data_IF_315712720174
#
_entry.id   IF_315712720174
#
_cell.length_a   1.000
_cell.length_b   1.000
_cell.length_c   1.000
_cell.angle_alpha   90.00
_cell.angle_beta   90.00
_cell.angle_gamma   90.00
#
_symmetry.space_group_name_H-M   'P 1'
#
loop_
_entity.id
_entity.type
_entity.pdbx_description
1 polymer ?
#
# COMPACT_ATOMS: atom_id res chain seq x y z
N UNK A 1 18.73 13.16 1.63
CA UNK A 1 18.39 12.50 0.28
C UNK A 1 18.85 11.05 0.65
N UNK A 2 18.12 10.17 -0.11
CA UNK A 2 18.94 8.41 -0.07
C UNK A 2 19.96 8.92 -1.41
N UNK A 3 21.15 8.08 -1.02
CA UNK A 3 21.99 8.38 -2.10
C UNK A 3 21.81 7.56 -3.43
N UNK A 4 20.88 6.99 -4.17
CA UNK A 4 20.35 6.22 -5.11
C UNK A 4 18.80 6.31 -5.22
N UNK A 5 18.65 5.40 -6.30
CA UNK A 5 17.19 4.85 -6.61
C UNK A 5 16.23 4.24 -5.05
N UNK A 6 15.04 4.84 -4.72
CA UNK A 6 14.42 4.14 -3.96
C UNK A 6 13.58 3.67 -4.41
N UNK A 7 13.10 2.16 -3.97
CA UNK A 7 11.86 1.55 -4.51
C UNK A 7 11.24 1.53 -3.30
N UNK A 8 9.79 2.45 -3.68
CA UNK A 8 8.47 2.69 -2.75
C UNK A 8 7.93 1.28 -3.15
N UNK A 9 7.33 0.93 -1.86
CA UNK A 9 6.47 -0.51 -2.12
C UNK A 9 4.91 -0.25 -0.70
N UNK A 10 3.63 -0.57 -1.19
CA UNK A 10 2.64 -1.20 -1.02
C UNK A 10 2.42 -2.72 -0.31
N UNK A 11 2.52 -2.94 0.03
CA UNK A 11 2.02 -4.35 0.75
C UNK A 11 0.61 -3.93 1.33
N UNK A 12 -0.54 -4.70 0.94
CA UNK A 12 -1.88 -5.37 0.91
C UNK A 12 -2.15 -6.45 1.68
N UNK A 13 -2.11 -6.71 3.12
CA UNK A 13 -2.06 -7.84 4.14
C UNK A 13 -2.96 -8.26 3.89
N UNK A 14 -4.00 -9.09 3.51
CA UNK A 14 -5.60 -9.59 3.97
C UNK A 14 -5.45 -10.04 5.75
N UNK A 15 -6.38 -9.24 6.23
CA UNK A 15 -6.89 -9.45 7.36
C UNK A 15 -7.62 -10.51 7.70
N UNK A 16 -7.52 -11.65 8.72
CA UNK A 16 -8.16 -12.55 9.17
C UNK A 16 -9.83 -12.47 9.84
N UNK A 17 -10.31 -11.89 9.16
CA UNK A 17 -11.26 -11.52 9.59
C UNK A 17 -12.18 -12.17 10.46
N UNK A 18 -11.93 -11.89 11.52
CA UNK A 18 -12.55 -13.43 12.70
C UNK A 18 -13.88 -12.33 13.57
N UNK A 19 -13.67 -11.05 13.80
CA UNK A 19 -14.71 -10.57 14.38
C UNK A 19 -15.43 -9.01 13.21
N UNK A 20 -16.33 -8.46 13.31
CA UNK A 20 -16.84 -7.29 12.36
C UNK A 20 -16.25 -6.10 12.60
N UNK A 21 -15.39 -6.19 14.02
CA UNK A 21 -14.97 -4.74 13.79
C UNK A 21 -13.85 -5.00 13.76
N UNK A 22 -13.13 -6.01 12.78
CA UNK A 22 -11.80 -5.94 12.09
C UNK A 22 -12.11 -5.72 10.81
N UNK A 23 -10.54 -5.08 10.62
CA UNK A 23 -10.89 -4.52 9.39
C UNK A 23 -10.04 -5.09 8.00
N UNK A 24 -10.46 -4.87 6.62
CA UNK A 24 -10.45 -5.79 5.72
C UNK A 24 -9.13 -5.77 5.53
N UNK A 25 -8.14 -4.86 5.72
CA UNK A 25 -6.73 -5.48 5.48
C UNK A 25 -5.90 -4.18 6.32
N UNK A 26 -4.34 -5.06 6.71
CA UNK A 26 -3.87 -3.37 6.87
C UNK A 26 -2.78 -3.91 5.46
N UNK A 27 -2.38 -2.30 5.40
CA UNK A 27 -1.72 -1.68 4.62
C UNK A 27 -0.29 -1.36 4.77
N UNK A 28 0.59 -1.92 4.61
CA UNK A 28 2.20 -1.60 5.03
C UNK A 28 2.46 -1.16 4.16
N UNK A 29 3.47 0.66 4.81
CA UNK A 29 3.81 1.29 3.68
C UNK A 29 5.17 1.60 4.09
N UNK A 30 5.67 1.35 2.64
CA UNK A 30 7.69 1.17 2.94
C UNK A 30 8.80 0.88 1.83
N UNK A 31 10.13 0.82 2.35
CA UNK A 31 11.09 0.93 1.02
C UNK A 31 11.68 -0.45 1.34
N UNK A 32 11.77 -1.16 0.00
CA UNK A 32 12.95 -1.95 0.06
C UNK A 32 14.16 -2.00 -0.52
N UNK A 33 14.79 -2.36 0.55
CA UNK A 33 16.32 -1.98 0.75
C UNK A 33 17.10 -2.83 -0.72
N UNK A 34 18.35 -2.91 -0.81
CA UNK A 34 19.10 -3.21 -1.99
C UNK A 34 19.20 -4.63 -2.13
N UNK A 35 18.83 -5.44 -0.66
CA UNK A 35 19.12 -6.52 -0.59
C UNK A 35 17.81 -7.56 -0.99
N UNK A 36 16.51 -6.87 -1.53
CA UNK A 36 15.60 -6.82 -1.26
C UNK A 36 14.51 -7.03 -0.25
N UNK A 37 14.70 -7.10 1.04
CA UNK A 37 14.51 -6.66 2.28
C UNK A 37 13.47 -5.83 2.21
N UNK A 38 12.39 -5.73 2.46
CA UNK A 38 11.22 -4.78 2.98
C UNK A 38 11.17 -4.63 4.59
N UNK A 39 11.26 -3.03 4.22
CA UNK A 39 11.24 -1.91 5.83
C UNK A 39 9.79 -1.30 5.69
N UNK A 40 9.15 -1.98 6.31
CA UNK A 40 8.03 -1.20 6.98
C UNK A 40 8.56 -0.10 7.60
N UNK A 41 7.86 1.55 6.99
CA UNK A 41 7.64 2.38 7.65
C UNK A 41 6.61 2.95 8.21
N UNK A 42 5.38 2.22 8.19
CA UNK A 42 4.30 2.70 8.67
C UNK A 42 3.05 1.76 8.47
N UNK A 43 2.20 1.22 9.14
CA UNK A 43 1.01 0.47 9.22
C UNK A 43 -0.43 0.80 9.42
N UNK A 44 -1.01 0.60 8.34
CA UNK A 44 -2.49 1.32 8.34
C UNK A 44 -3.81 0.37 8.64
N UNK A 45 -4.61 0.63 9.32
CA UNK A 45 -5.86 -0.25 9.30
C UNK A 45 -6.53 0.68 8.05
N UNK A 46 -7.11 -1.00 7.34
CA UNK A 46 -7.45 -0.22 5.66
C UNK A 46 -8.65 0.35 5.91
N UNK A 47 -9.32 -0.09 7.24
CA UNK A 47 -11.03 0.07 7.31
C UNK A 47 -10.76 1.80 7.21
N UNK A 48 -9.87 2.47 7.57
CA UNK A 48 -9.80 3.85 7.66
C UNK A 48 -9.64 4.58 6.03
N UNK A 49 -9.41 3.52 4.89
CA UNK A 49 -9.27 3.78 4.30
C UNK A 49 -11.09 3.59 2.94
N UNK A 50 -11.56 3.39 3.61
CA UNK A 50 -12.81 2.32 3.06
C UNK A 50 -13.91 3.51 3.08
N UNK A 51 -15.06 2.70 2.12
CA UNK A 51 -16.41 3.65 2.13
C UNK A 51 -17.04 3.92 2.69
N UNK A 52 -17.30 3.16 3.64
CA UNK A 52 -17.72 2.95 5.09
C UNK A 52 -17.81 3.85 6.41
N UNK A 53 -16.55 4.41 6.00
CA UNK A 53 -15.65 5.26 7.03
C UNK A 53 -15.32 6.19 6.49
N UNK A 54 -14.70 6.77 5.02
CA UNK A 54 -14.49 7.81 4.27
C UNK A 54 -15.44 8.72 4.00
N UNK A 55 -16.79 7.59 3.24
CA UNK A 55 -17.93 8.27 2.53
C UNK A 55 -17.54 8.19 1.00
N UNK A 56 -18.60 8.64 0.77
CA UNK A 56 -18.49 8.59 -0.70
C UNK A 56 -18.83 7.19 -2.04
N UNK A 57 -18.14 7.13 -3.27
CA UNK A 57 -18.78 5.97 -3.83
C UNK A 57 -17.33 5.87 -4.84
N UNK A 58 -16.15 6.12 -3.94
CA UNK A 58 -14.73 5.89 -4.90
C UNK A 58 -14.15 4.53 -4.13
N UNK A 59 -13.34 4.01 -5.08
CA UNK A 59 -12.23 2.72 -3.88
C UNK A 59 -11.34 3.37 -3.89
N UNK A 60 -10.33 2.99 -3.19
CA UNK A 60 -8.78 2.97 -2.53
C UNK A 60 -7.56 3.01 -4.20
N UNK A 61 -6.84 3.59 -4.18
CA UNK A 61 -6.36 3.81 -5.52
C UNK A 61 -4.43 4.07 -5.08
N UNK A 62 -3.67 3.89 -5.50
CA UNK A 62 -2.47 3.61 -5.65
C UNK A 62 -1.65 4.54 -6.55
N UNK A 63 -0.72 5.74 -6.23
CA UNK A 63 -0.61 6.90 -7.32
C UNK A 63 0.71 7.54 -6.50
N UNK A 64 1.39 7.35 -7.87
CA UNK A 64 3.00 8.10 -8.23
C UNK A 64 3.04 10.07 -7.89
N UNK A 65 3.21 10.46 -6.61
CA UNK A 65 2.81 11.82 -6.75
C UNK A 65 4.17 12.11 -6.25
N UNK A 66 4.47 13.66 -6.50
CA UNK A 66 5.57 14.70 -5.75
C UNK A 66 5.13 16.06 -5.38
N UNK A 67 4.98 16.11 -4.20
CA UNK A 67 4.07 17.45 -3.51
C UNK A 67 4.77 18.72 -4.07
N UNK A 68 6.37 18.48 -3.84
CA UNK A 68 6.69 19.82 -4.37
C UNK A 68 8.45 19.30 -5.28
N UNK A 69 8.79 19.32 -5.64
CA UNK A 69 9.91 19.73 -6.49
C UNK A 69 9.89 18.40 -7.79
N UNK A 70 11.09 18.01 -8.52
CA UNK A 70 10.86 16.65 -9.27
C UNK A 70 11.33 15.53 -8.67
N UNK A 71 10.30 14.48 -9.19
CA UNK A 71 11.00 13.19 -8.56
C UNK A 71 10.67 12.33 -10.31
N UNK A 72 11.67 11.23 -10.49
CA UNK A 72 11.96 10.80 -11.43
C UNK A 72 11.04 9.23 -10.96
N UNK A 73 9.84 9.10 -11.96
CA UNK A 73 9.56 7.36 -11.26
C UNK A 73 10.29 6.96 -12.84
N UNK A 74 10.93 5.82 -12.71
CA UNK A 74 10.96 5.12 -13.35
C UNK A 74 10.45 3.96 -13.91
N UNK A 75 9.54 3.15 -12.97
CA UNK A 75 8.28 2.20 -13.25
C UNK A 75 7.74 2.05 -12.48
N UNK A 76 6.39 1.61 -12.45
CA UNK A 76 5.38 1.41 -11.54
C UNK A 76 5.13 0.09 -11.56
N UNK A 77 4.86 -0.80 -10.60
CA UNK A 77 4.37 -2.75 -10.73
C UNK A 77 3.63 -2.80 -9.96
N UNK A 78 2.28 -3.87 -10.62
CA UNK A 78 1.01 -4.08 -9.35
C UNK A 78 1.06 -5.34 -9.30
N UNK A 79 1.06 -6.19 -8.26
CA UNK A 79 1.19 -7.88 -8.16
C UNK A 79 -0.43 -7.74 -7.61
N UNK A 80 -1.53 -8.34 -8.21
CA UNK A 80 -2.86 -8.75 -7.82
C UNK A 80 -2.52 -10.16 -6.84
N UNK A 81 -3.42 -9.93 -5.83
CA UNK A 81 -3.50 -10.88 -5.18
C UNK A 81 -4.02 -12.11 -5.93
N UNK A 82 -3.45 -13.53 -6.08
CA UNK A 82 -3.87 -14.54 -7.25
C UNK A 82 -5.60 -14.81 -6.71
N UNK A 83 -6.05 -14.74 -7.64
CA UNK A 83 -7.96 -14.90 -8.07
C UNK A 83 -7.92 -15.91 -6.97
N UNK A 84 -9.15 -15.91 -6.29
CA UNK A 84 -9.86 -17.18 -5.17
C UNK A 84 -10.34 -18.05 -6.54
N UNK A 85 -10.47 -18.98 -6.92
CA UNK A 85 -10.85 -20.12 -7.35
C UNK A 85 -11.59 -21.14 -6.45
N UNK A 86 -13.23 -20.88 -6.76
CA UNK A 86 -14.06 -21.20 -6.16
C UNK A 86 -14.21 -22.91 -6.19
#
# INVERSE_FOLDING_TARGET
>A
MPSGPVILRVDVLAGEVRDPCDGPDTLALGVEEPDGTFTALATLDGRYLSTEVTGGFTGRVIGMFAAAGTVRFDWFEYTPAPAVTW
#
